data_IF_019870661861
#
_entry.id   IF_019870661861
#
_cell.length_a   1.000
_cell.length_b   1.000
_cell.length_c   1.000
_cell.angle_alpha   90.00
_cell.angle_beta   90.00
_cell.angle_gamma   90.00
#
_symmetry.space_group_name_H-M   'P 1'
#
loop_
_entity.id
_entity.type
_entity.pdbx_description
1 polymer ?
#
# COMPACT_ATOMS: atom_id res chain seq x y z
N UNK A 1 -23.55 8.45 7.04
CA UNK A 1 -23.24 7.31 6.04
C UNK A 1 -22.82 8.03 5.12
N UNK A 2 -21.84 7.32 4.94
CA UNK A 2 -20.01 7.76 4.08
C UNK A 2 -20.81 7.12 2.86
N UNK A 3 -21.24 7.90 1.55
CA UNK A 3 -21.43 7.51 0.28
C UNK A 3 -20.24 7.14 -0.33
N UNK A 4 -20.12 5.97 -0.43
CA UNK A 4 -18.44 5.22 -1.42
C UNK A 4 -18.94 5.59 -2.84
N UNK A 5 -18.11 6.67 -3.07
CA UNK A 5 -17.43 7.15 -4.24
C UNK A 5 -17.50 6.07 -5.40
N UNK A 6 -18.49 6.28 -6.86
CA UNK A 6 -18.14 5.08 -7.96
C UNK A 6 -16.94 5.66 -8.20
N UNK A 7 -15.70 5.01 -7.66
CA UNK A 7 -14.65 4.68 -8.35
C UNK A 7 -14.60 3.82 -9.73
N UNK A 8 -14.35 4.76 -11.01
CA UNK A 8 -14.77 4.37 -12.24
C UNK A 8 -14.30 5.79 -13.37
N UNK A 9 -13.08 6.07 -12.58
CA UNK A 9 -12.77 7.21 -13.37
C UNK A 9 -11.75 6.92 -14.67
N UNK A 10 -11.90 7.32 -15.95
CA UNK A 10 -11.02 7.21 -16.96
C UNK A 10 -9.53 7.16 -16.89
N UNK A 11 -9.13 6.40 -17.73
CA UNK A 11 -7.43 5.95 -17.56
C UNK A 11 -6.73 6.95 -17.53
N UNK A 12 -5.67 7.74 -16.66
CA UNK A 12 -4.91 8.38 -17.09
C UNK A 12 -3.95 8.07 -18.25
N UNK A 13 -3.89 8.98 -19.04
CA UNK A 13 -2.94 9.33 -20.48
C UNK A 13 -1.46 9.07 -19.91
N UNK A 14 -0.93 9.95 -18.54
CA UNK A 14 -0.02 10.17 -18.44
C UNK A 14 0.84 8.88 -17.21
N UNK A 15 0.64 7.98 -17.22
CA UNK A 15 1.68 7.00 -16.84
C UNK A 15 3.19 6.82 -17.12
N UNK A 16 4.13 6.84 -16.23
CA UNK A 16 5.24 5.90 -16.02
C UNK A 16 5.55 4.94 -15.11
N UNK A 17 6.53 4.33 -15.57
CA UNK A 17 7.06 2.80 -14.54
C UNK A 17 8.60 3.32 -14.71
N UNK A 18 9.30 3.46 -13.62
CA UNK A 18 10.84 3.77 -13.57
C UNK A 18 11.40 2.36 -12.62
N UNK A 19 11.99 1.41 -13.20
CA UNK A 19 12.89 0.83 -12.43
C UNK A 19 13.68 1.41 -11.59
N UNK A 20 13.52 0.89 -10.38
CA UNK A 20 14.82 1.33 -9.26
C UNK A 20 15.93 0.84 -9.48
N UNK A 21 16.93 1.66 -8.86
CA UNK A 21 18.42 1.01 -8.98
C UNK A 21 18.61 0.50 -7.78
N UNK A 22 19.77 -0.28 -7.47
CA UNK A 22 19.90 -1.66 -6.59
C UNK A 22 19.94 -1.09 -5.01
N UNK A 23 20.56 0.06 -4.77
CA UNK A 23 19.97 0.57 -3.46
C UNK A 23 18.48 0.96 -3.02
N UNK A 24 17.67 0.85 -3.43
CA UNK A 24 16.21 1.02 -3.35
C UNK A 24 15.77 -1.03 -3.24
N UNK A 25 16.43 -1.95 -3.84
CA UNK A 25 15.94 -2.87 -4.25
C UNK A 25 16.18 -3.51 -3.23
N UNK A 26 17.46 -3.23 -2.46
CA UNK A 26 18.23 -3.79 -1.33
C UNK A 26 17.02 -3.39 0.17
N UNK A 27 16.93 -2.13 0.20
CA UNK A 27 16.08 -1.50 0.66
C UNK A 27 14.78 -2.12 1.20
N UNK A 28 14.32 -2.32 0.24
CA UNK A 28 12.63 -2.96 -0.16
C UNK A 28 13.08 -4.63 0.83
N UNK A 29 14.01 -5.06 -0.18
CA UNK A 29 14.34 -6.68 0.63
C UNK A 29 14.66 -6.31 2.05
N UNK A 30 15.14 -5.29 2.66
CA UNK A 30 15.41 -5.09 3.92
C UNK A 30 13.94 -4.67 4.94
N UNK A 31 13.02 -4.04 3.99
CA UNK A 31 11.94 -3.67 4.43
C UNK A 31 10.60 -4.95 4.25
N UNK A 32 10.61 -6.10 3.37
CA UNK A 32 9.91 -7.63 3.35
C UNK A 32 10.94 -8.12 4.43
N UNK A 33 12.21 -8.15 4.21
CA UNK A 33 12.41 -9.56 5.77
C UNK A 33 11.96 -9.15 6.99
N UNK A 34 12.07 -7.56 7.64
CA UNK A 34 11.62 -7.01 8.68
C UNK A 34 10.35 -7.13 9.09
N UNK A 35 9.57 -7.23 8.28
CA UNK A 35 8.03 -7.47 8.23
C UNK A 35 7.40 -8.53 8.00
N UNK A 36 8.40 -9.76 7.54
CA UNK A 36 8.20 -10.82 7.07
C UNK A 36 7.59 -11.53 8.57
N UNK A 37 6.26 -12.57 8.29
CA UNK A 37 5.67 -13.58 9.72
C UNK A 37 5.61 -15.06 9.25
N UNK A 38 6.40 -15.49 9.50
CA UNK A 38 5.62 -17.18 9.26
C UNK A 38 4.39 -17.37 9.84
N UNK A 39 3.17 -17.26 9.14
CA UNK A 39 1.87 -17.41 9.91
C UNK A 39 1.27 -17.89 8.91
N UNK A 40 0.12 -18.71 8.80
CA UNK A 40 -0.47 -19.13 8.41
C UNK A 40 -2.19 -18.72 8.42
N UNK A 41 -2.72 -17.88 7.33
CA UNK A 41 -3.57 -17.53 7.22
C UNK A 41 -4.79 -18.20 6.50
N UNK A 42 -5.95 -17.88 7.13
CA UNK A 42 -6.68 -18.25 5.88
C UNK A 42 -7.41 -18.52 4.43
N UNK A 43 -6.70 -17.30 4.35
CA UNK A 43 -6.61 -16.84 2.75
C UNK A 43 -6.01 -17.38 2.01
N UNK A 44 -4.79 -18.42 2.57
CA UNK A 44 -3.64 -19.16 1.72
C UNK A 44 -4.65 -20.39 0.51
N UNK A 45 -5.67 -20.74 1.44
CA UNK A 45 -6.72 -21.68 1.02
C UNK A 45 -5.57 -23.42 0.68
N UNK A 46 -4.75 -23.86 1.69
CA UNK A 46 -3.73 -24.48 1.28
C UNK A 46 -2.42 -24.68 0.88
N UNK A 47 -1.84 -23.00 0.06
CA UNK A 47 -1.04 -23.24 -0.03
C UNK A 47 -0.35 -22.97 1.27
N UNK A 48 1.38 -23.65 0.61
CA UNK A 48 2.37 -23.19 1.80
C UNK A 48 2.93 -22.13 1.69
N UNK A 49 3.64 -21.90 3.24
CA UNK A 49 4.17 -20.07 3.58
C UNK A 49 5.32 -20.37 3.18
N UNK A 50 5.90 -19.56 1.72
CA UNK A 50 7.29 -19.17 2.00
C UNK A 50 8.56 -18.64 3.14
N UNK A 51 9.18 -19.53 3.44
CA UNK A 51 10.43 -19.20 4.51
C UNK A 51 10.89 -17.40 4.17
N UNK A 52 10.59 -17.11 2.96
CA UNK A 52 11.43 -15.95 3.01
C UNK A 52 10.57 -15.45 1.07
N UNK A 53 10.89 -14.10 1.32
CA UNK A 53 10.62 -13.58 -0.23
C UNK A 53 11.60 -12.49 -0.45
N UNK A 54 11.98 -12.35 -2.03
CA UNK A 54 13.03 -12.17 -2.28
C UNK A 54 12.41 -10.98 -3.74
N UNK A 55 12.81 -9.83 -3.35
CA UNK A 55 12.93 -8.53 -4.47
C UNK A 55 13.55 -9.29 -5.67
N UNK A 56 12.45 -9.62 -6.91
CA UNK A 56 13.27 -9.43 -8.00
C UNK A 56 13.12 -7.90 -8.52
N UNK A 57 12.38 -7.10 -8.30
CA UNK A 57 12.19 -6.28 -9.43
C UNK A 57 11.53 -4.81 -8.42
N UNK A 58 11.55 -3.48 -8.82
CA UNK A 58 10.58 -2.90 -8.08
C UNK A 58 10.54 -1.33 -8.85
N UNK A 59 9.00 -1.25 -9.42
CA UNK A 59 8.90 -0.46 -10.64
C UNK A 59 8.39 0.63 -9.65
N UNK A 60 8.72 2.19 -9.52
CA UNK A 60 8.16 3.34 -9.27
C UNK A 60 6.93 3.65 -10.02
N UNK A 61 5.85 3.70 -9.71
CA UNK A 61 4.53 4.00 -10.17
C UNK A 61 4.52 5.64 -10.41
N UNK A 62 4.43 6.57 -11.26
CA UNK A 62 4.08 7.80 -11.40
C UNK A 62 2.93 8.09 -12.58
N UNK A 63 1.43 8.11 -11.92
CA UNK A 63 0.53 8.33 -12.79
C UNK A 63 0.04 9.87 -12.08
N UNK A 64 0.01 11.20 -12.81
CA UNK A 64 -0.02 12.51 -12.27
C UNK A 64 -1.44 12.38 -11.71
N UNK A 65 -2.58 11.58 -12.59
CA UNK A 65 -3.81 12.03 -12.07
C UNK A 65 -4.34 11.22 -10.62
N UNK A 66 -3.80 9.87 -10.22
CA UNK A 66 -3.59 9.47 -8.84
C UNK A 66 -2.88 10.24 -8.22
N UNK A 67 -2.17 11.13 -8.86
CA UNK A 67 -1.40 11.51 -7.19
C UNK A 67 -1.78 12.78 -6.86
N UNK A 68 -2.22 13.44 -7.75
CA UNK A 68 -3.03 14.52 -8.08
C UNK A 68 -4.26 14.34 -6.37
N UNK A 69 -5.31 13.32 -7.34
CA UNK A 69 -6.57 12.63 -5.89
C UNK A 69 -6.22 12.33 -4.71
N UNK A 70 -5.07 11.43 -4.72
CA UNK A 70 -4.38 10.95 -3.24
C UNK A 70 -3.99 12.51 -2.66
N UNK A 71 -3.28 13.60 -3.16
CA UNK A 71 -2.99 14.47 -2.58
C UNK A 71 -4.15 15.67 -1.91
N UNK A 72 -4.85 15.39 -2.99
CA UNK A 72 -6.39 16.42 -2.64
C UNK A 72 -7.35 15.79 -1.51
N UNK A 73 -7.09 14.53 -1.21
CA UNK A 73 -7.72 13.88 -0.73
C UNK A 73 -6.86 13.73 1.11
N UNK A 74 -5.49 14.00 0.51
CA UNK A 74 -4.83 14.12 2.07
C UNK A 74 -5.03 15.31 2.60
N UNK A 75 -5.69 16.19 2.24
CA UNK A 75 -5.46 17.64 2.55
C UNK A 75 -6.82 17.70 3.16
N UNK A 76 -8.12 16.86 2.63
CA UNK A 76 -9.17 16.81 3.10
C UNK A 76 -9.13 15.84 4.19
N UNK A 77 -8.53 14.93 4.45
CA UNK A 77 -8.13 14.28 5.82
C UNK A 77 -7.13 15.17 7.02
N UNK A 78 -6.79 15.71 6.41
CA UNK A 78 -6.14 16.99 7.30
C UNK A 78 -6.86 17.96 7.70
N UNK A 79 -7.77 18.27 6.99
CA UNK A 79 -8.66 19.76 7.86
C UNK A 79 -9.89 18.67 8.59
N UNK A 80 -10.18 17.23 8.24
CA UNK A 80 -10.88 16.73 9.11
C UNK A 80 -10.12 15.93 10.53
N UNK A 81 -8.51 15.82 10.28
CA UNK A 81 -8.15 15.56 11.11
C UNK A 81 -7.70 16.83 12.70
N UNK A 82 -8.16 18.10 12.13
CA UNK A 82 -7.74 19.32 12.51
C UNK A 82 -8.23 19.31 13.88
N UNK A 83 -7.18 18.92 15.43
CA UNK A 83 -8.02 18.68 16.46
C UNK A 83 -7.99 17.28 17.02
N UNK A 84 -7.77 15.99 16.05
CA UNK A 84 -7.61 14.53 16.60
C UNK A 84 -7.85 14.00 15.53
N UNK A 85 -6.46 13.68 14.96
CA UNK A 85 -6.25 12.80 14.06
C UNK A 85 -6.36 10.99 15.12
N UNK A 86 -6.86 10.13 14.48
CA UNK A 86 -6.90 8.48 15.38
C UNK A 86 -5.00 8.18 14.34
N UNK A 87 -4.71 7.77 15.62
CA UNK A 87 -3.30 7.22 15.04
C UNK A 87 -3.16 5.75 15.43
N UNK A 88 -2.19 5.10 14.50
CA UNK A 88 -2.27 3.78 15.25
C UNK A 88 -1.00 3.29 16.43
N UNK A 89 -1.77 2.90 17.50
CA UNK A 89 -0.91 3.09 18.40
C UNK A 89 0.41 2.34 18.14
N UNK A 90 1.69 3.22 18.26
CA UNK A 90 3.22 2.51 18.83
C UNK A 90 3.81 2.67 17.37
N UNK A 91 2.62 3.00 15.85
CA UNK A 91 2.83 3.00 14.63
C UNK A 91 3.19 1.63 13.95
N UNK A 92 3.10 1.64 12.75
CA UNK A 92 3.13 0.44 12.01
C UNK A 92 4.65 -0.20 11.55
N UNK A 93 4.58 -1.23 11.87
CA UNK A 93 6.26 -2.36 11.80
C UNK A 93 6.94 -1.75 10.24
N UNK A 94 6.21 -1.07 9.04
CA UNK A 94 6.57 -0.68 7.94
C UNK A 94 7.19 0.37 8.62
N UNK A 95 6.73 1.45 9.48
CA UNK A 95 7.25 2.63 9.85
C UNK A 95 8.03 2.62 10.66
N UNK A 96 7.96 1.76 11.40
CA UNK A 96 8.85 1.20 12.58
C UNK A 96 10.61 1.06 11.87
N UNK A 97 10.53 -0.08 11.20
CA UNK A 97 11.94 -0.09 9.89
C UNK A 97 12.67 1.00 9.68
N UNK A 98 11.39 1.75 8.89
CA UNK A 98 11.86 2.87 7.79
C UNK A 98 12.34 3.92 8.39
N UNK A 99 11.86 4.39 9.47
CA UNK A 99 12.54 5.27 10.84
C UNK A 99 14.13 4.87 11.18
N UNK A 100 14.15 3.78 11.41
CA UNK A 100 15.64 2.77 11.37
C UNK A 100 16.80 2.88 10.56
N UNK A 101 16.40 3.12 9.36
CA UNK A 101 17.27 2.95 8.26
C UNK A 101 17.38 4.15 7.39
N UNK A 102 16.53 5.34 7.78
CA UNK A 102 16.90 6.44 7.03
C UNK A 102 16.89 6.18 5.81
N UNK A 103 15.88 5.42 5.49
CA UNK A 103 15.08 5.44 3.87
C UNK A 103 14.70 6.44 2.86
N UNK A 104 15.85 7.12 1.88
CA UNK A 104 15.78 8.20 1.94
C UNK A 104 15.22 7.66 0.32
N UNK A 105 15.32 6.71 -0.16
CA UNK A 105 14.44 6.33 -1.52
C UNK A 105 12.99 6.38 -1.71
N UNK A 106 12.14 6.48 -0.25
CA UNK A 106 11.04 6.77 -0.24
C UNK A 106 10.63 8.12 0.34
N UNK A 107 9.51 8.47 -0.69
CA UNK A 107 8.58 10.00 -0.32
C UNK A 107 8.35 9.71 1.18
N UNK A 108 8.75 11.21 1.60
CA UNK A 108 8.66 11.55 3.02
C UNK A 108 6.95 11.90 3.15
N UNK A 109 6.50 11.02 4.33
CA UNK A 109 4.92 11.12 4.50
C UNK A 109 4.66 12.03 5.31
N UNK A 110 3.49 12.19 5.62
CA UNK A 110 2.49 13.36 6.36
C UNK A 110 2.55 12.71 7.74
N UNK A 111 2.75 12.97 8.91
CA UNK A 111 1.99 12.60 10.24
C UNK A 111 0.64 12.84 10.76
N UNK A 112 0.52 14.54 10.12
CA UNK A 112 -0.42 14.93 10.91
C UNK A 112 -1.74 15.05 10.21
N UNK A 113 -1.84 13.50 8.91
CA UNK A 113 -2.85 12.51 8.69
C UNK A 113 -3.08 11.41 8.30
N UNK A 114 -1.92 11.31 9.60
CA UNK A 114 -1.68 9.45 10.01
C UNK A 114 -1.27 8.77 8.55
N UNK A 115 -0.70 9.34 7.86
CA UNK A 115 -0.08 8.56 6.46
C UNK A 115 1.12 7.25 7.06
N UNK A 116 1.33 6.29 6.35
CA UNK A 116 2.04 5.41 6.65
C UNK A 116 2.32 4.31 5.30
N UNK A 117 3.42 4.05 5.19
CA UNK A 117 3.68 2.53 3.92
C UNK A 117 2.87 1.30 4.46
N UNK A 118 2.40 1.04 3.38
CA UNK A 118 1.58 -0.34 3.55
C UNK A 118 1.55 -1.39 2.41
N UNK A 119 1.83 -2.88 2.65
CA UNK A 119 1.59 -3.77 1.65
C UNK A 119 -0.06 -3.79 0.68
N UNK A 120 -0.30 -4.57 -0.22
CA UNK A 120 -1.48 -4.65 -0.86
C UNK A 120 -1.21 -5.94 -1.69
N UNK A 121 -1.49 -7.03 -1.05
CA UNK A 121 -1.41 -7.99 -2.29
C UNK A 121 -2.20 -8.21 -2.88
N UNK A 122 -2.16 -8.58 -4.34
CA UNK A 122 -2.78 -8.83 -5.75
C UNK A 122 -1.99 -9.63 -6.70
N UNK A 123 -2.92 -9.98 -8.04
CA UNK A 123 -2.35 -10.54 -9.39
C UNK A 123 -1.25 -9.13 -10.22
N UNK A 124 -0.34 -9.65 -10.76
CA UNK A 124 0.08 -8.47 -11.52
C UNK A 124 -0.40 -8.24 -12.36
N UNK A 125 -1.80 -8.30 -12.91
CA UNK A 125 -3.01 -7.59 -13.75
C UNK A 125 -3.82 -6.44 -13.03
N UNK A 126 -4.03 -7.09 -11.79
CA UNK A 126 -4.60 -6.36 -10.66
C UNK A 126 -4.04 -5.08 -10.67
N UNK A 127 -2.23 -5.44 -10.23
CA UNK A 127 -1.36 -3.94 -9.82
C UNK A 127 -1.28 -3.10 -10.41
N UNK A 128 -1.53 -3.57 -12.02
CA UNK A 128 -1.47 -3.04 -13.44
C UNK A 128 -2.58 -1.93 -13.51
N UNK A 129 -3.87 -2.16 -13.20
CA UNK A 129 -4.61 -1.80 -13.31
C UNK A 129 -5.00 -0.83 -12.08
N UNK A 130 -4.57 -0.74 -10.55
CA UNK A 130 -4.74 -0.27 -9.87
C UNK A 130 -3.53 1.16 -10.04
N UNK A 131 -2.07 1.08 -10.47
CA UNK A 131 -1.60 1.99 -11.36
C UNK A 131 -1.97 2.35 -12.29
N UNK A 132 -2.77 2.29 -12.66
CA UNK A 132 -3.51 3.15 -14.06
C UNK A 132 -4.55 3.61 -13.95
N UNK A 133 -5.74 3.29 -12.64
CA UNK A 133 -6.64 3.60 -12.78
C UNK A 133 -7.63 4.02 -11.39
N UNK A 134 -6.39 3.87 -10.84
CA UNK A 134 -6.49 3.87 -8.97
C UNK A 134 -7.00 2.40 -8.00
N UNK A 135 -7.47 2.37 -6.97
CA UNK A 135 -8.20 1.50 -6.54
C UNK A 135 -9.39 1.20 -6.55
N UNK A 136 -9.94 0.00 -6.75
CA UNK A 136 -11.34 0.22 -7.70
C UNK A 136 -12.45 -0.20 -6.14
N UNK A 137 -13.04 0.87 -5.27
CA UNK A 137 -14.13 0.23 -4.05
C UNK A 137 -15.15 -0.45 -4.82
N UNK A 138 -15.19 -0.55 -5.99
CA UNK A 138 -16.49 -1.54 -6.28
C UNK A 138 -15.83 -2.77 -6.81
N UNK A 139 -15.08 -2.95 -6.71
CA UNK A 139 -13.83 -4.42 -6.96
C UNK A 139 -13.49 -5.21 -5.34
N UNK A 140 -13.65 -4.22 -4.57
CA UNK A 140 -13.93 -4.92 -3.02
C UNK A 140 -14.98 -5.87 -2.97
N UNK A 141 -13.44 -7.16 -2.06
CA UNK A 141 -14.21 -8.23 -1.54
C UNK A 141 -14.39 -9.08 -2.77
N UNK A 142 -13.50 -9.04 -3.70
CA UNK A 142 -13.69 -10.09 -5.31
C UNK A 142 -12.91 -10.78 -4.63
N UNK A 143 -11.40 -10.51 -4.30
CA UNK A 143 -10.38 -11.31 -4.11
C UNK A 143 -9.98 -12.13 -2.32
N UNK A 144 -10.12 -11.13 -1.46
CA UNK A 144 -9.70 -11.13 -0.19
C UNK A 144 -11.67 -11.04 0.40
N UNK A 145 -11.50 -12.16 1.83
CA UNK A 145 -12.26 -11.90 2.65
C UNK A 145 -12.75 -10.13 3.12
N UNK A 146 -14.28 -10.16 3.32
CA UNK A 146 -14.77 -8.82 3.98
C UNK A 146 -14.39 -8.81 5.47
N UNK A 147 -14.12 -9.37 6.02
CA UNK A 147 -13.62 -9.29 7.73
C UNK A 147 -13.79 -8.27 8.07
N UNK A 148 -13.70 -7.01 7.95
CA UNK A 148 -13.83 -5.86 8.26
C UNK A 148 -14.60 -4.84 7.21
N UNK A 149 -15.80 -5.43 6.42
CA UNK A 149 -16.76 -5.15 5.57
C UNK A 149 -15.97 -4.52 4.02
N UNK A 150 -16.43 -3.97 3.24
CA UNK A 150 -16.15 -3.73 1.96
C UNK A 150 -15.39 -2.29 1.71
N UNK A 151 -13.85 -3.04 1.54
CA UNK A 151 -12.88 -1.61 1.49
C UNK A 151 -11.59 -2.80 0.64
N UNK A 152 -10.25 -1.54 0.76
CA UNK A 152 -9.51 -2.10 0.38
C UNK A 152 -8.79 -2.26 1.33
N UNK A 153 -7.57 -3.72 1.54
CA UNK A 153 -7.13 -4.18 2.87
C UNK A 153 -5.76 -3.84 2.50
N UNK A 154 -5.06 -3.57 3.74
CA UNK A 154 -3.24 -3.51 2.97
C UNK A 154 -2.66 -3.63 4.56
N UNK A 155 -1.79 -4.41 4.64
CA UNK A 155 -1.03 -4.67 5.86
C UNK A 155 0.57 -4.11 6.21
N UNK A 156 0.72 -4.16 6.99
CA UNK A 156 2.09 -3.95 7.70
C UNK A 156 3.16 -5.12 7.09
N UNK A 157 2.46 -6.37 7.44
CA UNK A 157 3.53 -7.61 7.34
C UNK A 157 3.05 -7.96 5.85
N UNK A 158 4.67 -8.02 5.08
CA UNK A 158 4.38 -8.90 3.74
C UNK A 158 3.91 -10.27 3.65
N UNK A 159 4.49 -10.99 4.51
CA UNK A 159 3.25 -11.98 4.44
C UNK A 159 2.40 -12.27 4.58
N UNK A 160 1.33 -11.09 4.67
CA UNK A 160 -0.29 -11.18 4.74
C UNK A 160 -0.82 -10.82 3.48
N UNK A 161 0.31 -10.24 2.55
CA UNK A 161 0.05 -9.12 1.53
C UNK A 161 0.81 -10.06 0.38
N UNK A 162 1.22 -11.07 0.38
CA UNK A 162 1.88 -12.15 -0.63
C UNK A 162 0.90 -12.89 -1.86
#
# INVERSE_FOLDING_TARGET
>A
RLEGGEGGRQASTVIAYEEQPPAVLEALQSLLDATYRKVYTRDRRGAPIPDRFVVKRVHRVMNDQVWREYAGMRENVRSRCAGACPSVPEGTQTMKHLAQRRLTALPALDPEVNEHWLFHGTTGAAAKGIAENDFRLDLSGSNAGTLYGRGIYLAENSSKSD
#
